data_IF_777714752825
#
_entry.id   IF_777714752825
#
_cell.length_a   1.000
_cell.length_b   1.000
_cell.length_c   1.000
_cell.angle_alpha   90.00
_cell.angle_beta   90.00
_cell.angle_gamma   90.00
#
_symmetry.space_group_name_H-M   'P 1'
#
loop_
_entity.id
_entity.type
_entity.pdbx_description
1 polymer ?
#
# COMPACT_ATOMS: atom_id res chain seq x y z
N UNK A 1 -25.80 -13.73 -13.09
CA UNK A 1 -25.60 -15.16 -12.03
C UNK A 1 -24.51 -15.94 -12.83
N UNK A 2 -24.47 -15.64 -14.12
CA UNK A 2 -23.48 -16.64 -14.64
C UNK A 2 -22.16 -16.20 -14.82
N UNK A 3 -21.87 -14.54 -14.82
CA UNK A 3 -20.41 -13.71 -14.44
C UNK A 3 -20.03 -14.50 -13.08
N UNK A 4 -20.65 -14.37 -11.94
CA UNK A 4 -20.61 -14.52 -10.66
C UNK A 4 -19.92 -16.34 -10.93
N UNK A 5 -20.84 -17.05 -11.14
CA UNK A 5 -20.68 -18.67 -11.10
C UNK A 5 -18.71 -18.37 -12.49
N UNK A 6 -18.53 -17.91 -13.31
CA UNK A 6 -16.91 -17.37 -14.06
C UNK A 6 -16.12 -17.13 -13.32
N UNK A 7 -16.40 -16.34 -12.49
CA UNK A 7 -15.15 -15.25 -11.77
C UNK A 7 -15.11 -16.13 -10.62
N UNK A 8 -16.10 -16.94 -9.71
CA UNK A 8 -15.42 -18.08 -8.78
C UNK A 8 -15.07 -19.24 -9.14
N UNK A 9 -15.29 -19.76 -10.45
CA UNK A 9 -14.33 -20.56 -11.31
C UNK A 9 -13.09 -20.15 -11.33
N UNK A 10 -12.68 -19.08 -11.93
CA UNK A 10 -11.49 -18.47 -12.10
C UNK A 10 -10.87 -18.92 -10.96
N UNK A 11 -11.61 -18.05 -9.59
CA UNK A 11 -10.64 -18.09 -8.81
C UNK A 11 -10.08 -19.35 -8.40
N UNK A 12 -10.99 -19.94 -8.17
CA UNK A 12 -10.81 -21.27 -7.32
C UNK A 12 -9.64 -22.40 -8.29
N UNK A 13 -9.57 -22.15 -9.32
CA UNK A 13 -8.47 -22.79 -10.64
C UNK A 13 -7.15 -21.58 -10.24
N UNK A 14 -7.16 -20.27 -9.93
CA UNK A 14 -6.23 -19.52 -9.81
C UNK A 14 -5.19 -20.44 -8.19
N UNK A 15 -6.35 -20.32 -7.19
CA UNK A 15 -5.75 -20.85 -5.89
C UNK A 15 -5.20 -22.42 -5.80
N UNK A 16 -5.52 -22.97 -6.81
CA UNK A 16 -5.25 -24.71 -6.93
C UNK A 16 -3.97 -24.35 -7.47
N UNK A 17 -3.87 -23.70 -8.74
CA UNK A 17 -3.20 -23.68 -10.01
C UNK A 17 -1.86 -23.29 -8.76
N UNK A 18 -1.96 -22.02 -8.20
CA UNK A 18 -1.03 -21.38 -7.38
C UNK A 18 -0.53 -22.24 -6.59
N UNK A 19 -1.09 -23.24 -5.70
CA UNK A 19 -0.70 -23.86 -4.81
C UNK A 19 -0.22 -25.24 -5.22
N UNK A 20 -0.45 -25.93 -6.37
CA UNK A 20 0.15 -26.58 -7.35
C UNK A 20 1.81 -26.64 -7.34
N UNK A 21 1.73 -25.27 -8.14
CA UNK A 21 3.42 -24.64 -8.32
C UNK A 21 4.26 -24.31 -7.10
N UNK A 22 3.61 -23.67 -6.27
CA UNK A 22 4.23 -23.77 -5.24
C UNK A 22 5.05 -24.95 -4.35
N UNK A 23 3.55 -25.95 -4.30
CA UNK A 23 4.41 -26.87 -3.89
C UNK A 23 4.77 -27.87 -4.48
N UNK A 24 4.98 -27.76 -5.69
CA UNK A 24 5.89 -28.12 -6.83
C UNK A 24 7.26 -27.59 -6.36
N UNK A 25 7.56 -26.52 -6.47
CA UNK A 25 8.73 -26.24 -6.29
C UNK A 25 9.58 -26.44 -5.25
N UNK A 26 8.88 -25.94 -4.02
CA UNK A 26 9.01 -26.39 -2.65
C UNK A 26 9.67 -28.31 -2.50
N UNK A 27 9.40 -29.05 -3.53
CA UNK A 27 9.34 -30.12 -3.41
C UNK A 27 10.83 -30.86 -4.21
N UNK A 28 10.38 -29.89 -5.48
CA UNK A 28 12.42 -29.70 -6.47
C UNK A 28 13.65 -29.12 -5.43
N UNK A 29 13.19 -28.06 -4.51
CA UNK A 29 14.08 -27.62 -3.78
C UNK A 29 14.37 -28.68 -2.32
N UNK A 30 13.78 -29.55 -2.17
CA UNK A 30 14.06 -30.64 -1.19
C UNK A 30 13.55 -30.42 0.46
N UNK A 31 12.47 -29.26 0.28
CA UNK A 31 11.34 -28.58 1.78
C UNK A 31 10.27 -29.01 1.25
N UNK A 32 10.11 -29.57 3.06
CA UNK A 32 8.92 -30.42 3.21
C UNK A 32 7.26 -28.87 2.81
N UNK A 33 6.72 -29.24 1.85
CA UNK A 33 5.63 -28.40 1.37
C UNK A 33 4.67 -27.85 2.43
N UNK A 34 4.36 -29.50 3.62
CA UNK A 34 3.41 -28.66 4.62
C UNK A 34 3.89 -28.27 5.67
N UNK A 35 5.17 -28.16 5.98
CA UNK A 35 5.99 -27.26 7.09
C UNK A 35 6.13 -25.71 6.42
N UNK A 36 6.47 -25.66 4.94
CA UNK A 36 6.05 -24.24 4.65
C UNK A 36 5.24 -23.85 4.74
N UNK A 37 3.75 -24.27 4.42
CA UNK A 37 2.73 -23.72 4.41
C UNK A 37 2.29 -23.64 6.06
N UNK A 38 2.60 -23.93 7.23
CA UNK A 38 2.59 -24.10 8.12
C UNK A 38 3.43 -23.14 8.73
N UNK A 39 4.52 -22.82 8.32
CA UNK A 39 5.32 -21.27 8.83
C UNK A 39 5.18 -20.23 8.10
N UNK A 40 4.44 -20.42 6.85
CA UNK A 40 3.40 -19.32 6.57
C UNK A 40 2.37 -18.71 7.14
N UNK A 41 1.80 -19.41 7.49
CA UNK A 41 0.31 -19.40 8.32
C UNK A 41 0.77 -19.06 9.63
N UNK A 42 1.60 -19.70 10.42
CA UNK A 42 2.61 -19.21 12.03
C UNK A 42 2.86 -18.24 12.20
N UNK A 43 3.97 -17.84 10.72
CA UNK A 43 4.23 -16.54 10.16
C UNK A 43 3.73 -15.53 10.28
N UNK A 44 1.98 -15.01 10.02
CA UNK A 44 1.24 -14.82 9.59
C UNK A 44 0.35 -14.38 10.75
N UNK A 45 -0.22 -15.40 11.23
CA UNK A 45 -1.44 -15.29 12.53
C UNK A 45 -0.72 -15.64 13.63
N UNK A 46 0.29 -16.29 13.81
CA UNK A 46 0.91 -17.31 14.85
C UNK A 46 0.81 -16.73 16.06
N UNK A 47 0.89 -15.41 16.26
CA UNK A 47 0.90 -14.68 17.88
C UNK A 47 0.19 -13.10 17.19
N UNK A 48 0.05 -12.47 18.56
CA UNK A 48 -0.58 -11.20 18.52
C UNK A 48 0.53 -10.20 17.61
N UNK A 49 1.46 -10.04 18.38
CA UNK A 49 2.60 -9.37 16.77
C UNK A 49 2.60 -9.72 15.75
N UNK A 50 2.92 -10.69 15.41
CA UNK A 50 2.33 -11.13 14.05
C UNK A 50 1.98 -10.55 13.42
N UNK A 51 0.29 -10.71 13.63
CA UNK A 51 -0.57 -10.33 13.07
C UNK A 51 -0.86 -8.79 13.26
N UNK A 52 -0.34 -8.37 14.16
CA UNK A 52 -0.26 -7.00 14.34
C UNK A 52 0.92 -6.15 12.96
N UNK A 53 1.98 -6.96 12.69
CA UNK A 53 2.74 -6.89 11.67
C UNK A 53 2.12 -6.92 10.50
N UNK A 54 1.44 -8.07 10.31
CA UNK A 54 0.66 -8.06 8.84
C UNK A 54 -0.27 -6.81 8.72
N UNK A 55 -1.10 -6.35 9.63
CA UNK A 55 -2.09 -5.13 9.41
C UNK A 55 -1.44 -4.27 9.33
N UNK A 56 0.29 -3.52 10.26
CA UNK A 56 0.79 -2.43 9.65
C UNK A 56 1.00 -2.50 8.05
N UNK A 57 1.12 -3.44 7.62
CA UNK A 57 1.53 -3.52 5.94
C UNK A 57 -0.14 -3.55 5.36
N UNK A 58 -1.20 -4.15 5.40
CA UNK A 58 -1.92 -4.09 5.29
C UNK A 58 -2.99 -3.19 5.27
N UNK A 59 -2.89 -2.59 6.20
CA UNK A 59 -4.13 -1.27 6.24
C UNK A 59 -3.61 0.49 5.12
N UNK A 60 -2.38 0.02 5.47
CA UNK A 60 -2.12 1.39 4.15
C UNK A 60 -1.65 0.90 2.62
N UNK A 61 -1.69 -0.48 2.40
CA UNK A 61 -2.09 -0.40 1.21
C UNK A 61 -3.45 -0.40 0.72
N UNK A 62 -4.27 -1.04 1.46
CA UNK A 62 -5.38 -0.64 1.72
C UNK A 62 -5.97 -0.13 1.15
N UNK A 63 -5.25 1.19 1.88
CA UNK A 63 -6.07 2.40 1.85
C UNK A 63 -5.83 3.07 0.44
N UNK A 64 -4.48 3.06 0.08
CA UNK A 64 -3.61 2.98 -1.26
C UNK A 64 -4.91 2.60 -2.68
N UNK A 65 -5.33 0.99 -2.11
CA UNK A 65 -5.77 0.89 -3.12
C UNK A 65 -7.11 1.49 -3.24
N UNK A 66 -7.97 1.97 -2.12
CA UNK A 66 -9.59 2.55 -1.88
C UNK A 66 -8.82 3.47 -2.91
N UNK A 67 -7.80 4.91 -2.74
CA UNK A 67 -7.30 5.87 -3.50
C UNK A 67 -7.80 5.63 -4.43
N UNK A 68 -6.60 4.85 -5.24
CA UNK A 68 -6.44 4.24 -6.53
C UNK A 68 -7.74 4.08 -7.57
N UNK A 69 -8.82 3.39 -6.64
CA UNK A 69 -9.86 2.93 -7.57
C UNK A 69 -10.85 4.48 -8.06
N UNK A 70 -10.78 5.88 -7.11
CA UNK A 70 -11.60 6.74 -7.89
C UNK A 70 -10.73 7.35 -8.91
N UNK A 71 -9.59 7.17 -9.18
CA UNK A 71 -8.55 7.77 -9.70
C UNK A 71 -8.65 6.94 -11.23
N UNK A 72 -8.87 5.71 -11.06
CA UNK A 72 -8.91 4.66 -12.05
C UNK A 72 -10.50 4.95 -12.64
N UNK A 73 -11.57 5.13 -12.44
CA UNK A 73 -13.30 5.04 -12.28
C UNK A 73 -13.15 6.43 -13.19
N UNK A 74 -12.27 7.50 -13.02
CA UNK A 74 -12.49 8.58 -14.07
C UNK A 74 -11.56 8.62 -14.85
N UNK A 75 -10.79 7.50 -15.30
CA UNK A 75 -9.79 7.27 -16.23
C UNK A 75 -8.75 7.96 -16.28
N UNK A 76 -7.89 7.90 -15.23
CA UNK A 76 -6.90 8.69 -14.49
C UNK A 76 -6.03 7.23 -13.92
N UNK A 77 -4.67 7.79 -14.60
CA UNK A 77 -3.82 6.55 -13.99
C UNK A 77 -2.50 7.18 -12.65
N UNK A 78 -3.38 7.18 -11.36
CA UNK A 78 -2.50 7.80 -10.38
C UNK A 78 -1.02 6.62 -9.56
N UNK A 79 -0.06 6.82 -10.65
CA UNK A 79 0.98 5.94 -10.29
C UNK A 79 1.89 6.81 -9.31
N UNK A 80 1.70 7.76 -9.54
CA UNK A 80 2.33 8.82 -8.47
C UNK A 80 1.64 8.22 -6.61
N UNK A 81 1.39 7.44 -6.02
CA UNK A 81 0.77 7.02 -5.00
C UNK A 81 1.78 6.97 -4.04
N UNK A 82 2.75 6.56 -4.48
CA UNK A 82 4.33 6.28 -3.35
C UNK A 82 4.49 7.47 -3.51
N UNK A 83 4.86 8.34 -4.08
CA UNK A 83 4.91 9.42 -3.59
C UNK A 83 4.24 9.96 -2.85
N UNK A 84 3.07 9.97 -2.99
CA UNK A 84 2.48 10.81 -2.10
C UNK A 84 1.90 10.10 -0.36
N UNK A 85 2.45 8.18 -0.36
CA UNK A 85 2.09 7.96 0.81
C UNK A 85 3.56 8.33 1.47
N UNK A 86 4.92 8.70 0.77
CA UNK A 86 6.31 9.35 1.16
C UNK A 86 5.92 10.58 1.85
N UNK A 87 5.21 11.67 1.30
CA UNK A 87 5.20 12.85 1.58
C UNK A 87 4.31 12.70 2.72
N UNK A 88 3.21 11.41 2.80
CA UNK A 88 2.29 11.75 4.07
C UNK A 88 3.15 11.39 5.59
N UNK A 89 4.07 10.68 5.11
CA UNK A 89 4.62 9.75 5.90
C UNK A 89 5.87 11.21 6.45
N UNK A 90 6.38 11.42 5.97
CA UNK A 90 7.20 12.43 6.13
C UNK A 90 6.37 13.73 7.02
N UNK A 91 5.38 14.27 6.44
CA UNK A 91 4.64 15.31 6.80
C UNK A 91 4.00 14.65 8.60
N UNK A 92 3.60 13.28 8.71
CA UNK A 92 3.41 12.92 10.08
C UNK A 92 4.74 12.34 10.85
N UNK A 93 5.30 12.32 10.47
CA UNK A 93 6.94 12.15 11.47
C UNK A 93 7.55 13.91 11.74
N UNK A 94 7.06 14.60 10.89
CA UNK A 94 7.07 15.91 11.21
C UNK A 94 6.51 16.08 12.64
N UNK A 95 5.38 16.44 12.37
CA UNK A 95 4.80 16.46 13.87
C UNK A 95 4.84 15.70 14.69
N UNK A 96 4.93 14.39 15.05
CA UNK A 96 5.40 13.75 15.75
C UNK A 96 6.35 14.16 16.56
N UNK A 97 7.51 14.46 15.87
CA UNK A 97 8.79 15.10 16.77
C UNK A 97 8.34 16.33 17.05
N UNK A 98 7.72 17.44 16.63
CA UNK A 98 7.45 18.53 17.37
C UNK A 98 6.50 18.55 18.66
N UNK A 99 5.91 17.11 18.64
CA UNK A 99 5.35 16.34 19.82
C UNK A 99 5.85 15.52 20.82
N UNK A 100 7.60 15.75 20.53
CA UNK A 100 7.88 14.35 21.56
C UNK A 100 8.41 14.80 22.91
N UNK A 101 8.37 15.77 23.30
CA UNK A 101 8.58 16.62 24.20
C UNK A 101 7.15 16.96 24.91
N UNK A 102 6.09 16.71 24.37
CA UNK A 102 4.51 17.04 24.74
C UNK A 102 4.01 16.00 25.76
N UNK A 103 3.02 16.88 27.04
CA UNK A 103 2.21 16.40 27.80
C UNK A 103 0.94 15.81 27.02
N UNK A 104 0.68 16.49 25.44
CA UNK A 104 -0.25 15.59 25.22
C UNK A 104 -0.01 14.86 24.28
N UNK A 105 0.52 13.46 24.11
CA UNK A 105 0.86 12.47 22.77
C UNK A 105 -0.23 12.25 21.97
N UNK A 106 -1.55 12.58 22.51
CA UNK A 106 -3.06 11.75 22.25
C UNK A 106 -3.17 13.08 20.68
N UNK A 107 -2.93 14.40 21.42
CA UNK A 107 -3.18 15.59 20.45
C UNK A 107 -2.57 15.34 19.28
N UNK A 108 -1.01 15.24 19.22
CA UNK A 108 0.32 14.65 18.24
C UNK A 108 -0.14 13.68 17.35
N UNK A 109 -0.69 12.67 17.83
CA UNK A 109 -0.95 11.65 16.84
C UNK A 109 -2.66 12.52 16.11
N UNK A 110 -3.04 12.47 16.94
CA UNK A 110 -4.13 13.49 15.82
C UNK A 110 -4.18 14.41 15.17
N UNK A 111 -3.11 15.07 15.43
CA UNK A 111 -2.74 16.32 13.88
C UNK A 111 -1.38 15.62 13.08
N UNK A 112 -0.80 14.36 13.32
CA UNK A 112 0.03 13.64 12.48
C UNK A 112 -0.95 12.90 11.73
N UNK A 113 -1.86 11.98 12.45
CA UNK A 113 -2.83 11.31 11.19
C UNK A 113 -3.22 12.70 10.04
N UNK A 114 -3.85 13.52 10.30
CA UNK A 114 -4.02 15.11 9.44
C UNK A 114 -2.95 15.38 8.97
N UNK A 115 -1.83 15.74 9.24
CA UNK A 115 -0.36 15.80 8.47
C UNK A 115 -0.27 15.24 7.63
N UNK A 116 -0.74 14.11 7.86
CA UNK A 116 -0.48 12.78 6.73
C UNK A 116 -1.27 12.69 5.80
N UNK A 117 -2.14 12.97 5.96
CA UNK A 117 -3.26 13.26 5.02
C UNK A 117 -3.05 14.41 4.01
N UNK A 118 -2.86 15.86 5.14
CA UNK A 118 -2.37 16.40 3.98
C UNK A 118 -1.30 16.55 3.48
N UNK A 119 0.29 16.14 3.71
CA UNK A 119 1.01 15.95 3.11
C UNK A 119 0.87 14.89 1.70
N UNK A 120 0.37 13.74 1.62
CA UNK A 120 -0.39 13.19 0.82
C UNK A 120 -1.05 13.76 -0.30
N UNK A 121 -1.99 14.56 0.25
CA UNK A 121 -3.36 14.96 -0.51
C UNK A 121 -2.61 16.45 -1.27
N UNK A 122 -1.48 17.15 -0.34
CA UNK A 122 -0.42 18.38 -1.60
C UNK A 122 0.02 17.61 -2.57
N UNK A 123 0.83 16.50 -2.50
CA UNK A 123 1.72 15.81 -3.29
C UNK A 123 0.90 15.36 -4.69
N UNK A 124 -0.38 15.09 -4.23
CA UNK A 124 -1.33 14.76 -5.10
C UNK A 124 -1.76 15.65 -6.32
N UNK A 125 -2.52 16.84 -5.55
CA UNK A 125 -2.60 17.63 -5.99
C UNK A 125 -1.65 18.83 -6.74
N UNK A 126 0.04 18.42 -6.44
CA UNK A 126 0.91 18.56 -7.38
C UNK A 126 1.34 18.06 -8.54
N UNK A 127 1.01 16.70 -8.50
CA UNK A 127 1.31 15.98 -9.84
C UNK A 127 -0.20 15.77 -10.45
N UNK A 128 -1.59 16.74 -9.85
CA UNK A 128 -2.39 16.95 -10.87
C UNK A 128 -2.23 18.28 -11.25
N UNK A 129 -1.46 19.64 -10.62
CA UNK A 129 -0.94 20.47 -11.36
C UNK A 129 -0.12 20.39 -12.37
N UNK A 130 0.70 19.47 -12.29
CA UNK A 130 1.85 19.62 -13.44
C UNK A 130 0.89 18.99 -15.25
N UNK A 131 -0.06 17.67 -14.91
CA UNK A 131 -1.24 17.38 -15.68
C UNK A 131 -1.70 18.72 -15.85
N UNK A 132 -2.80 19.44 -15.40
CA UNK A 132 -3.51 20.12 -16.06
C UNK A 132 -2.95 21.41 -16.37
N UNK A 133 -1.75 22.16 -15.70
CA UNK A 133 -1.19 23.63 -15.96
C UNK A 133 0.06 22.92 -16.99
N UNK A 134 1.03 22.22 -16.69
CA UNK A 134 2.42 21.86 -17.28
C UNK A 134 1.78 20.68 -18.08
N UNK A 135 0.93 20.48 -18.63
CA UNK A 135 0.77 19.44 -19.64
C UNK A 135 1.60 18.28 -19.64
N UNK A 136 1.98 18.00 -19.00
CA UNK A 136 2.22 16.22 -18.76
C UNK A 136 1.81 15.51 -18.35
N UNK A 137 1.92 14.37 -18.96
CA UNK A 137 0.65 13.20 -18.41
C UNK A 137 0.91 12.61 -17.45
N UNK A 138 -0.21 12.12 -16.91
CA UNK A 138 -0.56 12.22 -15.33
C UNK A 138 0.40 11.15 -14.88
N UNK A 139 1.04 9.78 -15.76
CA UNK A 139 1.89 9.25 -15.64
C UNK A 139 3.16 8.99 -15.30
N UNK A 140 3.65 10.61 -16.68
CA UNK A 140 4.96 10.86 -15.76
C UNK A 140 5.21 11.58 -14.87
N UNK A 141 4.18 12.66 -14.69
CA UNK A 141 4.23 13.45 -13.41
C UNK A 141 3.93 12.30 -12.25
N UNK A 142 3.27 11.75 -12.01
CA UNK A 142 2.92 10.49 -11.08
C UNK A 142 4.81 9.84 -10.98
N UNK A 143 4.67 9.02 -11.56
CA UNK A 143 5.93 8.57 -11.28
C UNK A 143 7.67 9.66 -11.14
N UNK A 144 7.64 10.21 -12.08
CA UNK A 144 8.76 11.34 -11.69
C UNK A 144 8.61 11.83 -9.94
N UNK A 145 7.50 12.02 -9.63
CA UNK A 145 7.47 12.65 -8.52
C UNK A 145 7.86 11.52 -7.67
N UNK A 146 7.81 10.22 -7.50
CA UNK A 146 7.75 8.91 -6.65
C UNK A 146 9.52 9.58 -6.39
N UNK A 147 10.44 9.41 -7.87
CA UNK A 147 11.47 9.53 -7.74
C UNK A 147 11.85 11.05 -6.58
N UNK A 148 11.28 11.65 -7.11
CA UNK A 148 11.34 13.45 -6.04
C UNK A 148 11.13 12.99 -4.71
N UNK A 149 10.28 12.51 -4.10
CA UNK A 149 9.92 11.91 -3.10
C UNK A 149 10.85 10.67 -2.70
N UNK A 150 11.40 9.50 -3.22
CA UNK A 150 12.60 8.89 -2.90
C UNK A 150 13.95 9.74 -2.64
N UNK A 151 14.02 10.81 -3.45
CA UNK A 151 15.41 11.00 -3.36
C UNK A 151 15.29 12.55 -1.50
N UNK A 152 14.20 12.27 -1.64
CA UNK A 152 14.56 13.51 -0.28
C UNK A 152 13.68 12.53 1.61
N UNK A 153 13.90 11.22 1.14
CA UNK A 153 13.78 9.94 2.41
C UNK A 153 15.15 9.47 2.49
#
# INVERSE_FOLDING_TARGET
MQEVKQTFFYAVVLIVGVLCLTTLILFLAGAPPIDAFKHIFLGSVGSWIKFTQVLMAWIPLTLCACGLVYTFRIGLWNIGIEGQVVAGAISATAILRMGAASTMPELFLVLAFLGGMLGGGLWAVFAGFLKTKGGVNEIFAGLGLNFVAQAIT
#
